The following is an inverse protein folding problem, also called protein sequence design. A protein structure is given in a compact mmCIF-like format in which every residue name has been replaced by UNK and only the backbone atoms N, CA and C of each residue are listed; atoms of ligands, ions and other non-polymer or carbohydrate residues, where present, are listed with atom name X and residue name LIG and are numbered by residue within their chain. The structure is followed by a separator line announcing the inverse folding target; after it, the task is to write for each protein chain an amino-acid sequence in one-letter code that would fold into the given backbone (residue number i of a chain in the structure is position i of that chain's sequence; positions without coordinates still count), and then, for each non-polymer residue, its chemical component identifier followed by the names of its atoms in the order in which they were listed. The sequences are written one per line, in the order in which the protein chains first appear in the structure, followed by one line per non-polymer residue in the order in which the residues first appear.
data_IF_585118681021
#
_entry.id   IF_585118681021
#
_cell.length_a   1.000
_cell.length_b   1.000
_cell.length_c   1.000
_cell.angle_alpha   90.00
_cell.angle_beta   90.00
_cell.angle_gamma   90.00
#
_symmetry.space_group_name_H-M   'P 1'
#
loop_
_entity.id
_entity.type
_entity.pdbx_description
1 polymer ?
#
# COMPACT_ATOMS: atom_id res chain seq x y z
N UNK A 1 -33.50 25.47 43.22
CA UNK A 1 -34.04 25.12 42.49
C UNK A 1 -35.00 26.91 42.11
N UNK A 2 -34.19 27.22 41.09
CA UNK A 2 -35.18 28.57 40.80
C UNK A 2 -36.77 28.47 40.17
N UNK A 3 -36.93 29.72 39.89
CA UNK A 3 -38.39 29.71 38.96
C UNK A 3 -38.47 28.69 37.81
N UNK A 4 -39.84 27.79 37.93
CA UNK A 4 -39.18 27.27 36.32
C UNK A 4 -39.10 28.04 35.03
N UNK A 5 -39.40 29.06 35.22
CA UNK A 5 -39.77 30.69 33.73
C UNK A 5 -38.38 30.80 33.52
N UNK A 6 -37.49 30.85 34.77
CA UNK A 6 -36.29 31.74 34.27
C UNK A 6 -35.23 30.06 34.43
N UNK A 7 -35.22 29.09 34.18
CA UNK A 7 -34.70 27.40 34.14
C UNK A 7 -35.06 27.29 32.40
N UNK A 8 -36.70 27.57 31.81
CA UNK A 8 -36.68 27.39 30.57
C UNK A 8 -36.00 28.35 29.76
N UNK A 9 -35.78 29.87 30.13
CA UNK A 9 -35.01 30.52 29.78
C UNK A 9 -33.50 30.35 29.58
N UNK A 10 -32.61 29.67 30.32
CA UNK A 10 -31.50 29.42 30.54
C UNK A 10 -31.81 28.36 29.77
N UNK A 11 -32.23 27.00 29.90
CA UNK A 11 -32.19 25.62 28.59
C UNK A 11 -32.40 26.72 27.39
N UNK A 12 -33.31 27.34 27.06
CA UNK A 12 -33.08 27.94 26.08
C UNK A 12 -32.16 28.73 25.39
N UNK A 13 -31.34 29.57 26.19
CA UNK A 13 -30.13 30.64 25.56
C UNK A 13 -29.24 29.63 25.66
N UNK A 14 -29.33 28.41 26.07
CA UNK A 14 -27.96 27.73 26.08
C UNK A 14 -28.24 26.27 25.05
N UNK A 15 -29.27 26.64 24.33
CA UNK A 15 -29.57 25.44 23.45
C UNK A 15 -28.43 25.00 22.26
N UNK A 16 -28.13 26.25 21.90
CA UNK A 16 -26.96 26.22 20.26
C UNK A 16 -25.28 26.17 21.12
N UNK A 17 -25.33 26.24 22.55
CA UNK A 17 -24.11 26.11 23.14
C UNK A 17 -23.56 27.39 23.14
N UNK A 18 -23.84 28.09 23.00
CA UNK A 18 -23.11 29.65 23.01
C UNK A 18 -23.99 30.91 23.30
N UNK A 19 -24.04 30.94 24.55
CA UNK A 19 -24.75 32.35 25.25
C UNK A 19 -23.95 33.86 24.79
N UNK A 20 -24.73 34.66 24.41
CA UNK A 20 -24.54 35.93 23.77
C UNK A 20 -24.57 37.05 24.74
N UNK A 21 -23.86 37.45 24.38
CA UNK A 21 -24.26 39.23 25.61
C UNK A 21 -25.69 39.77 25.24
N UNK A 22 -26.20 39.89 24.59
CA UNK A 22 -27.75 40.25 24.15
C UNK A 22 -28.39 39.04 25.04
N UNK A 23 -28.55 37.85 25.04
CA UNK A 23 -28.65 36.76 26.01
C UNK A 23 -28.57 36.94 27.43
N UNK A 24 -27.37 37.00 27.30
CA UNK A 24 -27.08 37.50 28.82
C UNK A 24 -27.92 38.60 29.51
N UNK A 25 -27.77 39.57 29.05
CA UNK A 25 -28.90 40.93 29.65
C UNK A 25 -29.77 40.25 30.08
N UNK A 26 -30.56 39.95 28.81
CA UNK A 26 -31.91 39.49 28.88
C UNK A 26 -32.01 38.44 30.64
N UNK A 27 -31.56 37.79 30.32
CA UNK A 27 -31.32 36.99 31.87
C UNK A 27 -30.81 37.34 33.14
N UNK A 28 -30.29 38.47 33.03
CA UNK A 28 -30.21 39.12 34.28
C UNK A 28 -31.19 39.57 34.41
N UNK A 29 -31.59 40.82 33.75
CA UNK A 29 -32.96 42.00 33.87
C UNK A 29 -34.04 40.76 34.32
N UNK A 30 -33.91 39.82 33.72
CA UNK A 30 -35.15 38.45 34.34
C UNK A 30 -35.19 37.93 35.92
N UNK A 31 -33.93 37.23 36.22
CA UNK A 31 -33.13 37.11 37.10
C UNK A 31 -33.92 38.22 38.51
N UNK A 32 -33.54 39.42 38.32
CA UNK A 32 -33.31 40.93 38.59
C UNK A 32 -34.96 40.89 38.72
N UNK A 33 -36.09 41.11 38.27
CA UNK A 33 -37.62 41.23 38.03
C UNK A 33 -38.16 39.91 39.08
N UNK A 34 -37.32 38.55 39.24
CA UNK A 34 -37.81 37.51 39.99
C UNK A 34 -36.54 37.58 41.20
N UNK A 35 -36.03 38.66 42.10
CA UNK A 35 -35.69 38.89 42.82
C UNK A 35 -34.62 37.77 43.30
N UNK A 36 -33.62 37.86 42.17
CA UNK A 36 -32.84 36.32 42.44
C UNK A 36 -31.13 37.19 42.49
N UNK A 37 -30.37 36.86 43.41
CA UNK A 37 -29.02 37.93 43.42
C UNK A 37 -28.31 37.51 41.96
N UNK A 38 -27.91 38.51 41.38
CA UNK A 38 -27.03 38.48 40.41
C UNK A 38 -25.58 37.67 40.10
N UNK A 39 -24.89 37.66 41.49
CA UNK A 39 -23.97 36.54 42.03
C UNK A 39 -23.97 35.71 41.49
N UNK A 40 -25.12 34.81 42.41
CA UNK A 40 -25.72 33.75 42.64
C UNK A 40 -25.69 33.39 40.96
N UNK A 41 -26.63 34.39 40.36
CA UNK A 41 -27.17 33.69 39.12
C UNK A 41 -26.12 33.57 38.13
N UNK A 42 -25.22 34.18 38.01
CA UNK A 42 -23.93 34.42 36.85
C UNK A 42 -23.49 32.97 37.50
N UNK A 43 -23.19 32.68 38.46
CA UNK A 43 -22.21 31.49 39.23
C UNK A 43 -23.20 30.12 38.90
N UNK A 44 -24.47 29.92 38.56
CA UNK A 44 -25.18 29.38 38.55
C UNK A 44 -25.09 28.87 37.14
N UNK A 45 -25.53 30.21 36.22
CA UNK A 45 -25.18 30.03 34.71
C UNK A 45 -23.68 29.77 34.09
N UNK A 46 -22.92 29.93 34.73
CA UNK A 46 -21.54 29.48 33.94
C UNK A 46 -21.25 28.02 34.55
N UNK A 47 -22.14 27.51 35.80
CA UNK A 47 -22.04 26.21 35.77
C UNK A 47 -22.88 25.74 34.82
N UNK A 48 -23.80 25.81 34.68
CA UNK A 48 -25.00 25.09 33.61
C UNK A 48 -24.18 25.32 32.07
N UNK A 49 -23.37 26.14 31.50
CA UNK A 49 -23.26 26.26 30.15
C UNK A 49 -21.90 25.18 30.30
N UNK A 50 -21.16 25.03 31.39
CA UNK A 50 -19.76 23.67 31.30
C UNK A 50 -20.04 22.49 31.46
N UNK A 51 -21.48 22.53 32.13
CA UNK A 51 -22.27 21.06 32.21
C UNK A 51 -22.98 20.84 30.34
N UNK A 52 -23.06 21.78 30.29
CA UNK A 52 -23.69 21.39 28.28
C UNK A 52 -22.57 21.06 27.76
N UNK A 53 -21.56 21.80 27.52
CA UNK A 53 -20.42 21.75 26.79
C UNK A 53 -19.60 19.99 27.36
N UNK A 54 -19.88 20.04 28.54
CA UNK A 54 -19.31 18.55 29.11
C UNK A 54 -19.67 17.27 28.56
N UNK A 55 -21.40 17.45 28.52
CA UNK A 55 -22.14 16.84 27.76
C UNK A 55 -21.95 16.51 26.56
N UNK A 56 -22.00 17.74 25.14
CA UNK A 56 -21.68 17.79 24.03
C UNK A 56 -20.35 16.99 23.56
N UNK A 57 -19.30 17.17 24.59
CA UNK A 57 -17.80 16.62 24.06
C UNK A 57 -18.18 14.73 24.62
N UNK A 58 -18.48 14.67 25.70
CA UNK A 58 -18.65 13.09 25.91
C UNK A 58 -19.61 12.53 24.94
N UNK A 59 -20.46 12.92 24.61
CA UNK A 59 -21.30 12.67 23.15
C UNK A 59 -21.04 12.54 21.87
N UNK A 60 -19.93 13.68 21.88
CA UNK A 60 -19.04 13.99 20.43
C UNK A 60 -18.14 12.20 20.10
N UNK A 61 -17.30 12.46 21.64
CA UNK A 61 -16.51 11.41 21.76
C UNK A 61 -16.76 10.07 21.83
N UNK A 62 -18.09 9.62 22.39
CA UNK A 62 -19.07 8.46 21.98
C UNK A 62 -19.47 7.94 21.13
N UNK A 63 -19.93 8.73 20.20
CA UNK A 63 -19.96 9.12 19.04
C UNK A 63 -18.99 8.69 18.31
N UNK A 64 -17.70 9.40 18.44
CA UNK A 64 -16.65 8.82 17.63
C UNK A 64 -15.82 7.37 17.96
N UNK A 65 -16.23 7.10 18.95
CA UNK A 65 -15.55 5.64 19.28
C UNK A 65 -16.82 4.82 18.78
N UNK A 66 -18.25 5.14 18.59
CA UNK A 66 -19.07 4.05 17.74
C UNK A 66 -18.84 3.83 16.70
N UNK A 67 -18.29 5.07 16.12
CA UNK A 67 -17.99 5.15 14.35
C UNK A 67 -16.39 4.00 14.41
N UNK A 68 -15.77 4.46 15.01
CA UNK A 68 -14.77 3.74 14.79
C UNK A 68 -14.98 2.22 15.52
N UNK A 69 -15.48 1.89 16.48
CA UNK A 69 -16.03 0.64 16.45
C UNK A 69 -16.85 0.26 15.03
N UNK A 70 -17.53 0.63 14.83
CA UNK A 70 -18.53 0.32 13.73
C UNK A 70 -17.18 0.09 12.31
N UNK A 71 -16.74 0.72 11.80
CA UNK A 71 -15.11 0.73 10.90
C UNK A 71 -14.40 -0.29 11.69
N UNK A 72 -14.24 -0.58 12.54
CA UNK A 72 -13.50 -1.79 13.38
C UNK A 72 -14.41 -3.11 12.90
N UNK A 73 -15.78 -3.38 13.28
CA UNK A 73 -16.41 -4.20 13.25
C UNK A 73 -16.60 -4.63 12.05
N UNK A 74 -16.81 -3.71 10.48
CA UNK A 74 -16.44 -3.92 9.10
C UNK A 74 -15.13 -4.40 8.80
N UNK A 75 -14.25 -4.26 9.41
CA UNK A 75 -13.03 -5.30 9.54
C UNK A 75 -12.81 -6.45 9.70
N UNK A 76 -13.99 -6.98 10.60
CA UNK A 76 -13.56 -7.96 11.42
C UNK A 76 -15.51 -8.46 11.83
N UNK A 77 -16.47 -8.51 10.44
CA UNK A 77 -17.15 -9.59 10.11
C UNK A 77 -16.46 -10.87 9.82
N UNK A 78 -17.02 -11.65 10.99
CA UNK A 78 -15.85 -13.19 10.54
C UNK A 78 -16.46 -13.19 9.66
N UNK A 79 -15.89 -13.46 8.12
CA UNK A 79 -16.40 -14.42 7.04
C UNK A 79 -16.82 -15.43 6.94
N UNK A 80 -17.99 -15.24 7.32
CA UNK A 80 -19.05 -16.39 7.61
C UNK A 80 -18.65 -17.29 5.94
N UNK A 81 -17.98 -18.39 6.07
CA UNK A 81 -18.37 -18.95 4.64
C UNK A 81 -19.80 -19.47 4.06
N UNK A 82 -20.18 -18.80 4.12
CA UNK A 82 -21.49 -18.65 3.44
C UNK A 82 -21.67 -18.03 1.90
N UNK A 83 -21.16 -19.42 0.71
CA UNK A 83 -21.17 -18.81 -0.48
C UNK A 83 -22.27 -18.04 -0.91
N UNK A 84 -21.79 -16.94 -1.97
CA UNK A 84 -22.54 -16.43 -2.61
C UNK A 84 -22.97 -15.04 -2.30
N UNK A 85 -21.75 -14.04 -2.23
CA UNK A 85 -21.71 -13.02 -3.33
C UNK A 85 -21.99 -13.17 -4.61
N UNK A 86 -23.18 -13.32 -5.03
CA UNK A 86 -23.38 -13.80 -6.52
C UNK A 86 -23.48 -12.54 -7.17
N UNK A 87 -22.95 -12.29 -7.88
CA UNK A 87 -22.34 -10.64 -9.03
C UNK A 87 -23.04 -11.16 -10.57
N UNK A 88 -23.71 -10.47 -10.71
CA UNK A 88 -23.99 -10.35 -12.00
C UNK A 88 -23.01 -9.51 -12.89
N UNK A 89 -23.14 -10.62 -14.65
CA UNK A 89 -22.07 -9.89 -15.43
C UNK A 89 -22.57 -8.59 -15.97
N UNK A 90 -21.47 -7.43 -15.70
CA UNK A 90 -21.75 -6.31 -16.22
C UNK A 90 -22.29 -5.97 -17.88
N UNK A 91 -21.74 -7.12 -18.54
CA UNK A 91 -22.23 -7.30 -20.22
C UNK A 91 -23.55 -8.04 -20.47
N UNK A 92 -24.18 -9.22 -19.91
CA UNK A 92 -25.19 -9.51 -20.21
C UNK A 92 -25.90 -9.88 -18.61
N UNK A 93 -26.27 -9.46 -17.78
CA UNK A 93 -26.87 -9.72 -16.50
C UNK A 93 -26.90 -11.04 -15.92
N UNK A 94 -25.97 -11.80 -16.16
CA UNK A 94 -26.02 -13.90 -16.09
C UNK A 94 -25.57 -13.39 -14.69
N UNK A 95 -25.51 -14.24 -13.91
CA UNK A 95 -25.24 -14.77 -12.61
C UNK A 95 -24.12 -15.20 -12.41
N UNK A 96 -23.41 -14.59 -12.15
CA UNK A 96 -21.65 -15.48 -12.04
C UNK A 96 -21.17 -15.54 -10.68
N UNK A 97 -20.51 -16.51 -10.45
CA UNK A 97 -19.90 -16.69 -9.57
C UNK A 97 -18.30 -16.31 -8.98
N UNK A 98 -18.62 -16.16 -7.68
CA UNK A 98 -16.83 -15.43 -7.30
C UNK A 98 -16.08 -15.79 -7.98
N UNK A 99 -15.06 -15.22 -8.35
CA UNK A 99 -13.67 -15.44 -8.63
C UNK A 99 -13.06 -15.99 -10.47
N UNK A 100 -14.80 -16.11 -11.04
CA UNK A 100 -14.89 -16.02 -12.63
C UNK A 100 -13.70 -15.35 -13.29
N UNK A 101 -13.06 -15.64 -14.34
CA UNK A 101 -12.35 -14.54 -14.62
C UNK A 101 -13.03 -14.09 -16.08
N UNK A 102 -13.84 -14.62 -16.34
CA UNK A 102 -14.66 -14.88 -17.50
C UNK A 102 -16.29 -15.15 -17.61
N UNK A 103 -17.32 -14.72 -17.67
CA UNK A 103 -18.33 -15.01 -17.48
C UNK A 103 -18.87 -16.01 -19.10
N UNK A 104 -19.66 -17.25 -18.20
CA UNK A 104 -19.87 -18.39 -18.44
C UNK A 104 -20.73 -18.35 -20.01
N UNK A 105 -21.81 -17.20 -20.11
CA UNK A 105 -22.65 -17.25 -20.75
C UNK A 105 -22.21 -16.09 -21.85
N UNK A 106 -21.62 -15.25 -21.69
CA UNK A 106 -21.13 -13.91 -22.78
C UNK A 106 -19.79 -13.69 -22.91
N UNK A 107 -19.07 -14.45 -22.59
CA UNK A 107 -17.21 -14.70 -22.46
C UNK A 107 -16.98 -13.24 -22.18
N UNK A 108 -17.64 -12.44 -21.18
CA UNK A 108 -17.16 -11.25 -20.85
C UNK A 108 -16.04 -11.09 -20.10
N UNK A 109 -14.38 -11.15 -19.88
CA UNK A 109 -13.45 -10.90 -19.03
C UNK A 109 -13.73 -9.72 -17.83
N UNK A 110 -13.78 -10.66 -16.47
CA UNK A 110 -14.17 -9.29 -15.28
C UNK A 110 -12.26 -9.27 -15.22
N UNK A 111 -12.11 -7.89 -15.90
CA UNK A 111 -11.24 -7.09 -15.09
C UNK A 111 -11.57 -6.54 -13.96
N UNK A 112 -10.99 -6.60 -12.71
CA UNK A 112 -11.10 -5.92 -11.54
C UNK A 112 -10.79 -4.15 -11.81
N UNK A 113 -11.02 -3.56 -11.65
CA UNK A 113 -10.47 -2.05 -12.16
C UNK A 113 -9.86 -1.37 -10.73
N UNK A 114 -10.04 -1.70 -9.46
CA UNK A 114 -9.64 -1.40 -8.64
C UNK A 114 -8.45 -2.17 -7.76
N UNK A 115 -8.24 -3.75 -8.08
CA UNK A 115 -7.69 -4.87 -8.01
C UNK A 115 -6.64 -4.49 -8.61
N UNK A 116 -6.07 -4.02 -9.56
CA UNK A 116 -5.03 -3.96 -10.62
C UNK A 116 -3.89 -2.86 -10.15
N UNK A 117 -3.71 -2.92 -8.66
CA UNK A 117 -2.67 -2.45 -8.31
C UNK A 117 -1.86 -2.90 -7.53
N UNK A 118 -1.33 -4.08 -7.68
CA UNK A 118 -0.03 -4.87 -6.83
C UNK A 118 0.92 -4.47 -7.16
N UNK A 119 1.09 -4.14 -8.68
CA UNK A 119 2.52 -3.74 -9.49
C UNK A 119 2.96 -2.49 -9.08
N UNK A 120 1.53 -1.55 -8.82
CA UNK A 120 2.11 0.13 -9.07
C UNK A 120 2.09 -0.14 -7.00
N UNK A 121 1.70 -0.55 -6.23
CA UNK A 121 2.35 -0.96 -4.59
C UNK A 121 3.47 -1.49 -4.51
N UNK A 122 3.93 -2.48 -5.37
CA UNK A 122 5.23 -2.89 -5.12
C UNK A 122 6.19 -2.00 -5.47
N UNK A 123 5.65 -1.00 -6.78
CA UNK A 123 6.82 0.33 -7.17
C UNK A 123 6.85 1.34 -6.62
N UNK A 124 6.01 1.82 -5.67
CA UNK A 124 5.74 2.65 -4.50
C UNK A 124 6.29 2.20 -3.53
N UNK A 125 6.63 0.96 -3.15
CA UNK A 125 7.11 0.48 -1.75
C UNK A 125 8.68 0.73 -1.94
N UNK A 126 8.92 0.24 -3.39
CA UNK A 126 10.44 0.47 -3.93
C UNK A 126 10.85 1.90 -3.74
N UNK A 127 10.12 2.79 -4.11
CA UNK A 127 10.31 4.03 -4.04
C UNK A 127 10.35 4.86 -2.99
N UNK A 128 9.42 4.77 -2.16
CA UNK A 128 9.59 4.73 -0.61
C UNK A 128 11.14 4.32 0.49
N UNK A 129 11.73 3.28 -0.16
CA UNK A 129 12.69 3.05 0.04
C UNK A 129 14.15 3.52 -0.41
N UNK A 130 13.69 4.19 -1.58
CA UNK A 130 14.74 5.31 -2.29
C UNK A 130 14.95 6.48 -1.50
N UNK A 131 13.49 7.06 -1.42
CA UNK A 131 13.57 8.31 -0.78
C UNK A 131 13.64 9.05 0.18
N UNK A 132 13.88 7.83 1.41
CA UNK A 132 14.98 7.97 2.53
C UNK A 132 16.41 7.98 2.47
N UNK A 133 16.64 7.75 0.99
CA UNK A 133 18.05 8.22 1.21
C UNK A 133 18.55 9.24 0.58
N UNK A 134 17.15 10.25 -0.09
CA UNK A 134 17.38 11.89 -0.83
C UNK A 134 17.48 12.62 0.48
N UNK A 135 16.23 12.51 1.40
CA UNK A 135 15.69 13.39 2.91
C UNK A 135 16.85 14.01 3.53
N UNK A 136 18.12 13.17 3.40
CA UNK A 136 19.18 13.20 3.88
C UNK A 136 20.22 13.98 3.80
N UNK A 137 20.24 15.09 2.75
CA UNK A 137 20.91 16.29 2.14
C UNK A 137 21.06 17.50 3.40
N UNK A 138 22.10 17.19 4.27
CA UNK A 138 23.11 17.99 4.47
C UNK A 138 24.42 17.60 4.65
N UNK A 139 25.13 18.61 5.15
CA UNK A 139 26.63 18.35 5.75
C UNK A 139 27.28 16.75 5.89
N UNK A 140 26.26 16.32 6.84
CA UNK A 140 26.45 15.22 7.59
C UNK A 140 26.22 13.70 6.48
N UNK A 141 25.35 14.33 5.41
CA UNK A 141 24.45 13.08 5.16
C UNK A 141 25.96 12.42 3.82
N UNK A 142 27.04 13.56 3.38
CA UNK A 142 27.92 13.18 2.53
C UNK A 142 29.01 12.73 3.44
N UNK A 143 29.48 12.48 4.38
CA UNK A 143 30.12 11.62 5.52
C UNK A 143 29.52 10.76 5.70
N UNK A 144 27.94 10.29 6.05
CA UNK A 144 27.32 9.36 6.32
C UNK A 144 27.12 8.79 5.06
N UNK A 145 27.06 9.11 3.70
CA UNK A 145 27.35 8.69 2.81
C UNK A 145 28.63 7.68 2.35
N UNK A 146 29.64 7.98 3.05
CA UNK A 146 31.17 7.82 2.50
C UNK A 146 31.31 6.35 3.65
N UNK A 147 30.47 6.92 4.99
CA UNK A 147 30.74 5.53 6.10
C UNK A 147 29.34 4.46 5.96
N UNK A 148 28.41 5.00 5.01
CA UNK A 148 27.45 4.41 4.47
C UNK A 148 27.91 3.05 3.74
N UNK A 149 28.48 3.53 2.38
CA UNK A 149 28.93 2.79 1.34
C UNK A 149 29.69 1.66 1.87
N UNK A 150 30.11 1.89 3.05
CA UNK A 150 31.29 0.76 3.80
C UNK A 150 30.54 0.09 4.61
N UNK A 151 29.68 0.62 5.16
CA UNK A 151 28.69 0.01 6.29
C UNK A 151 26.67 0.22 6.54
N UNK A 152 26.24 0.70 5.33
CA UNK A 152 25.20 0.62 5.13
C UNK A 152 24.21 0.61 3.85
N UNK A 153 25.12 0.32 2.80
CA UNK A 153 24.50 -0.07 1.39
C UNK A 153 23.91 -1.37 1.03
N UNK A 154 24.10 -1.89 1.99
CA UNK A 154 23.64 -3.26 2.82
C UNK A 154 22.11 -3.43 3.30
N UNK A 155 21.70 -2.38 3.76
CA UNK A 155 20.87 -2.43 4.94
C UNK A 155 19.80 -2.09 3.89
N UNK A 156 19.56 -0.98 2.75
CA UNK A 156 18.69 -0.84 1.75
C UNK A 156 18.86 -1.37 0.90
N UNK A 157 19.81 -2.24 0.31
CA UNK A 157 19.33 -3.51 -0.39
C UNK A 157 18.84 -4.45 0.29
N UNK A 158 19.27 -5.24 1.77
CA UNK A 158 18.39 -5.96 2.19
C UNK A 158 17.13 -5.78 2.09
N UNK A 159 16.44 -4.59 2.45
CA UNK A 159 14.83 -3.90 2.27
C UNK A 159 14.47 -3.94 1.06
N UNK A 160 15.22 -3.50 0.39
CA UNK A 160 14.65 -3.73 -1.29
C UNK A 160 14.32 -5.17 -1.83
N UNK A 161 15.47 -5.87 -1.49
CA UNK A 161 15.18 -7.21 -1.38
C UNK A 161 14.33 -8.47 -1.23
N UNK A 162 14.07 -8.08 0.30
CA UNK A 162 12.81 -8.45 1.01
C UNK A 162 11.40 -8.05 0.60
N UNK A 163 11.27 -6.51 0.29
CA UNK A 163 10.45 -6.14 -0.26
C UNK A 163 9.83 -7.08 -1.65
N UNK A 164 10.56 -6.91 -2.82
CA UNK A 164 10.71 -8.34 -3.62
C UNK A 164 10.38 -9.33 -3.57
N UNK A 165 10.75 -9.99 -2.59
CA UNK A 165 10.61 -11.44 -2.28
C UNK A 165 9.29 -11.48 -1.61
N UNK A 166 8.90 -10.92 -0.35
CA UNK A 166 7.58 -10.84 0.35
C UNK A 166 6.77 -10.33 -0.53
N UNK A 167 6.73 -9.82 -1.17
CA UNK A 167 5.76 -8.65 -1.99
C UNK A 167 4.35 -9.80 -2.44
N UNK A 168 2.89 -9.58 -2.41
CA UNK A 168 1.87 -10.78 -2.49
C UNK A 168 1.69 -10.84 -4.38
N UNK A 169 1.61 -12.01 -4.70
CA UNK A 169 1.59 -12.62 -6.35
C UNK A 169 0.16 -11.93 -6.59
N UNK A 170 0.15 -11.12 -7.70
CA UNK A 170 -1.41 -10.69 -8.20
C UNK A 170 -2.15 -12.03 -8.38
N UNK A 171 -3.55 -11.62 -8.47
CA UNK A 171 -4.80 -12.53 -8.77
C UNK A 171 -5.62 -12.44 -10.01
N UNK A 172 -4.73 -11.59 -10.60
CA UNK A 172 -5.61 -10.94 -11.91
C UNK A 172 -4.65 -11.07 -13.13
N UNK A 173 -5.27 -11.08 -14.28
CA UNK A 173 -4.67 -11.70 -15.46
C UNK A 173 -3.62 -10.46 -15.39
N UNK A 174 -4.16 -9.39 -16.01
CA UNK A 174 -3.11 -8.20 -16.32
C UNK A 174 -2.04 -7.85 -15.24
N UNK A 175 -2.99 -7.52 -13.79
CA UNK A 175 -1.59 -7.59 -12.93
C UNK A 175 -0.91 -8.39 -13.04
N UNK A 176 -0.87 -9.78 -12.93
CA UNK A 176 0.03 -11.06 -13.28
C UNK A 176 1.30 -10.98 -14.23
N UNK A 177 0.62 -10.56 -15.67
CA UNK A 177 1.36 -10.14 -16.75
C UNK A 177 1.97 -9.01 -16.55
N UNK A 178 1.78 -7.93 -16.34
CA UNK A 178 2.27 -6.56 -15.97
C UNK A 178 3.36 -6.96 -14.77
N UNK A 179 3.09 -7.26 -13.69
CA UNK A 179 4.24 -7.75 -12.80
C UNK A 179 5.20 -8.64 -13.46
N UNK A 180 4.92 -9.96 -14.13
CA UNK A 180 5.98 -10.84 -14.85
C UNK A 180 6.94 -9.73 -15.82
N UNK A 181 6.27 -8.97 -16.80
CA UNK A 181 6.89 -8.07 -17.39
C UNK A 181 7.81 -7.16 -16.48
N UNK A 182 7.74 -7.01 -15.94
CA UNK A 182 8.25 -6.12 -14.79
C UNK A 182 9.38 -6.36 -14.19
N UNK A 183 9.10 -8.18 -13.30
CA UNK A 183 10.26 -8.33 -12.91
C UNK A 183 10.93 -9.58 -13.91
N UNK A 184 10.56 -9.95 -15.14
CA UNK A 184 11.85 -10.10 -15.85
C UNK A 184 13.01 -9.05 -16.01
N UNK A 185 12.20 -8.25 -16.71
CA UNK A 185 12.81 -6.84 -16.66
C UNK A 185 14.00 -6.40 -15.84
N UNK A 186 13.90 -6.24 -14.65
CA UNK A 186 14.69 -6.24 -13.52
C UNK A 186 15.34 -7.55 -13.16
N UNK A 187 15.32 -8.53 -13.60
CA UNK A 187 16.32 -9.89 -13.37
C UNK A 187 17.02 -10.11 -13.75
N UNK A 188 17.60 -9.27 -14.26
CA UNK A 188 18.93 -9.02 -14.80
C UNK A 188 19.82 -7.82 -14.28
N UNK A 189 21.16 -8.10 -13.79
CA UNK A 189 22.15 -7.36 -13.47
C UNK A 189 22.97 -6.20 -14.84
N UNK A 190 22.76 -4.60 -14.26
CA UNK A 190 23.22 -4.12 -15.57
C UNK A 190 24.98 -4.49 -15.90
N UNK A 191 24.99 -4.11 -17.32
CA UNK A 191 26.31 -4.76 -17.28
C UNK A 191 27.42 -3.98 -17.00
N UNK A 192 27.59 -3.22 -16.49
CA UNK A 192 28.38 -3.31 -15.14
C UNK A 192 28.26 -3.37 -13.46
N UNK A 193 27.57 -4.55 -13.41
CA UNK A 193 26.64 -4.78 -11.88
C UNK A 193 27.76 -4.18 -10.65
N UNK A 194 27.35 -4.05 -9.49
CA UNK A 194 27.76 -4.20 -8.23
C UNK A 194 27.12 -5.15 -7.48
N UNK A 195 27.68 -5.67 -6.24
CA UNK A 195 27.38 -6.21 -5.64
C UNK A 195 25.63 -6.14 -4.96
N UNK A 196 25.61 -5.03 -4.65
CA UNK A 196 23.72 -5.03 -4.89
C UNK A 196 23.34 -5.25 -5.79
N UNK A 197 23.54 -4.53 -6.66
CA UNK A 197 22.89 -4.86 -8.29
C UNK A 197 22.21 -6.41 -8.27
N UNK A 198 23.21 -7.45 -7.92
CA UNK A 198 23.77 -8.59 -8.23
C UNK A 198 22.21 -9.05 -7.24
N UNK A 199 22.33 -8.69 -6.24
CA UNK A 199 21.58 -9.28 -5.25
C UNK A 199 19.79 -8.83 -5.35
N UNK A 200 19.49 -7.60 -5.82
CA UNK A 200 18.56 -7.00 -5.93
C UNK A 200 17.93 -7.88 -7.44
N UNK A 201 18.84 -8.38 -8.51
CA UNK A 201 18.30 -8.82 -9.53
C UNK A 201 18.20 -10.27 -9.31
N UNK A 202 18.95 -11.14 -8.57
CA UNK A 202 18.77 -12.25 -8.04
C UNK A 202 17.06 -12.27 -7.30
N UNK A 203 16.33 -11.42 -6.32
CA UNK A 203 15.53 -11.12 -5.95
C UNK A 203 14.39 -11.03 -7.07
N UNK A 204 14.72 -10.13 -8.04
CA UNK A 204 14.03 -10.35 -9.10
C UNK A 204 13.76 -11.30 -9.94
N UNK A 205 14.82 -12.39 -10.05
CA UNK A 205 14.97 -13.59 -10.35
C UNK A 205 13.95 -14.67 -10.31
N UNK A 206 14.12 -14.41 -8.66
CA UNK A 206 12.89 -15.68 -7.68
C UNK A 206 11.75 -15.11 -7.94
N UNK A 207 11.45 -13.79 -7.72
CA UNK A 207 10.14 -13.79 -8.06
C UNK A 207 9.48 -13.72 -9.31
N UNK A 208 10.02 -13.82 -10.36
CA UNK A 208 9.74 -14.17 -11.80
C UNK A 208 9.69 -15.71 -11.83
N UNK A 209 9.87 -16.19 -11.23
CA UNK A 209 10.09 -17.71 -11.25
C UNK A 209 8.74 -18.03 -10.71
N UNK A 210 8.18 -17.71 -9.15
CA UNK A 210 7.04 -17.45 -8.56
C UNK A 210 5.82 -17.05 -9.75
N UNK A 211 6.03 -15.86 -10.36
CA UNK A 211 5.03 -15.49 -11.03
C UNK A 211 4.70 -16.63 -12.41
N UNK A 212 5.83 -17.04 -13.05
CA UNK A 212 5.84 -17.91 -14.30
C UNK A 212 4.86 -19.15 -13.48
N UNK A 213 5.23 -19.89 -12.46
CA UNK A 213 4.30 -20.78 -11.88
C UNK A 213 3.03 -20.54 -11.51
N UNK A 214 2.36 -19.44 -11.21
CA UNK A 214 1.14 -19.08 -11.04
C UNK A 214 0.38 -18.61 -12.00
N UNK A 215 1.09 -17.86 -13.20
CA UNK A 215 0.88 -17.69 -14.08
C UNK A 215 0.40 -18.54 -15.18
N UNK A 216 1.07 -20.01 -15.48
CA UNK A 216 0.44 -21.53 -15.93
C UNK A 216 -0.76 -21.98 -15.42
N UNK A 217 -1.02 -21.55 -13.86
CA UNK A 217 -1.69 -22.17 -13.60
C UNK A 217 -2.85 -21.98 -13.99
N UNK A 218 -2.89 -20.33 -13.74
CA UNK A 218 -4.24 -19.48 -14.02
C UNK A 218 -4.65 -19.11 -15.50
N UNK A 219 -3.96 -18.75 -15.97
CA UNK A 219 -3.32 -18.35 -17.59
C UNK A 219 -3.40 -19.41 -18.54
N UNK A 220 -4.26 -20.93 -18.03
CA UNK A 220 -3.73 -22.55 -18.94
C UNK A 220 -4.56 -22.12 -20.56
N UNK A 221 -3.18 -21.57 -21.59
CA UNK A 221 -3.86 -21.77 -22.92
C UNK A 221 -3.93 -20.24 -23.35
N UNK A 222 -3.43 -19.71 -22.23
CA UNK A 222 -3.69 -18.20 -23.10
C UNK A 222 -2.52 -17.47 -23.63
N UNK A 223 -2.99 -17.03 -24.81
CA UNK A 223 -1.74 -16.88 -26.20
C UNK A 223 -0.60 -15.56 -25.12
N UNK A 224 -1.02 -14.48 -24.47
CA UNK A 224 -0.11 -13.06 -24.17
C UNK A 224 0.85 -14.16 -23.64
N UNK A 225 0.25 -15.02 -22.25
CA UNK A 225 1.38 -15.47 -21.70
C UNK A 225 1.99 -16.03 -22.18
N UNK A 226 1.52 -17.18 -23.26
CA UNK A 226 2.62 -17.84 -24.24
C UNK A 226 4.37 -17.06 -24.90
N UNK A 227 3.52 -15.68 -25.63
CA UNK A 227 4.48 -14.89 -26.16
C UNK A 227 5.52 -14.58 -25.06
N UNK A 228 4.59 -14.02 -24.04
CA UNK A 228 6.26 -13.60 -22.84
C UNK A 228 6.72 -14.44 -22.37
N UNK A 229 6.37 -15.93 -22.39
CA UNK A 229 6.91 -17.01 -21.71
C UNK A 229 8.44 -17.14 -22.89
N UNK A 230 7.66 -17.08 -24.54
CA UNK A 230 8.99 -17.53 -25.46
C UNK A 230 9.80 -16.46 -25.34
N UNK A 231 9.33 -14.85 -25.79
CA UNK A 231 10.15 -14.01 -25.17
C UNK A 231 10.71 -13.91 -24.29
N UNK A 232 10.76 -14.50 -22.93
CA UNK A 232 11.83 -14.72 -21.60
C UNK A 232 12.42 -15.88 -21.97
N UNK A 233 12.11 -16.83 -22.47
CA UNK A 233 13.47 -17.91 -22.95
C UNK A 233 14.19 -17.60 -24.22
N UNK A 234 14.26 -17.07 -25.15
CA UNK A 234 14.60 -16.16 -26.32
C UNK A 234 15.48 -15.34 -25.73
N UNK A 235 15.57 -14.69 -25.05
CA UNK A 235 16.51 -13.39 -24.25
C UNK A 235 17.58 -14.36 -22.98
N UNK A 236 17.35 -15.35 -22.12
CA UNK A 236 17.84 -16.25 -21.68
C UNK A 236 19.07 -17.03 -22.97
N UNK A 237 18.56 -17.44 -23.81
CA UNK A 237 18.96 -18.30 -24.86
C UNK A 237 20.46 -17.38 -25.45
N UNK A 238 20.00 -15.96 -26.15
CA UNK A 238 20.83 -15.34 -26.46
C UNK A 238 22.14 -14.85 -25.41
N UNK A 239 21.40 -14.99 -24.12
CA UNK A 239 22.48 -14.39 -23.27
C UNK A 239 23.55 -15.41 -23.04
N UNK A 240 22.99 -16.58 -22.37
CA UNK A 240 23.90 -18.40 -22.70
C UNK A 240 24.67 -18.28 -23.92
N UNK A 241 24.47 -18.09 -25.33
CA UNK A 241 24.86 -17.93 -25.90
C UNK A 241 26.36 -17.33 -26.55
N UNK A 242 25.65 -15.72 -25.63
CA UNK A 242 26.81 -14.68 -25.84
C UNK A 242 28.00 -14.68 -24.39
N UNK A 243 27.77 -15.07 -23.81
CA UNK A 243 28.65 -15.75 -22.45
C UNK A 243 29.34 -16.61 -22.83
N UNK A 244 29.01 -18.18 -23.40
CA UNK A 244 29.60 -19.08 -24.21
C UNK A 244 31.05 -18.64 -24.94
N UNK A 245 30.15 -17.58 -26.10
CA UNK A 245 31.08 -16.99 -26.87
C UNK A 245 32.70 -15.95 -26.17
N UNK A 246 31.85 -14.96 -25.31
CA UNK A 246 33.02 -14.18 -24.45
C UNK A 246 33.84 -15.07 -23.67
N UNK A 247 33.11 -16.31 -22.94
CA UNK A 247 34.16 -16.78 -22.39
C UNK A 247 34.92 -18.30 -22.75
N UNK A 248 34.15 -19.01 -23.32
CA UNK A 248 34.53 -20.47 -23.80
C UNK A 248 35.75 -20.51 -25.35
N UNK A 249 35.46 -18.80 -25.99
CA UNK A 249 36.50 -19.10 -27.46
C UNK A 249 38.01 -18.25 -26.74
N UNK A 250 37.89 -17.27 -25.93
CA UNK A 250 39.19 -17.31 -25.40
C UNK A 250 39.99 -18.05 -24.54
N UNK A 251 39.54 -18.93 -23.48
CA UNK A 251 39.89 -20.21 -23.24
C UNK A 251 40.24 -21.44 -23.66
N UNK A 252 39.40 -21.34 -24.57
CA UNK A 252 39.92 -22.62 -25.81
C UNK A 252 41.44 -22.17 -26.53
N UNK A 253 41.03 -20.50 -26.77
CA UNK A 253 41.87 -20.35 -27.63
C UNK A 253 43.27 -20.58 -26.44
N UNK A 254 43.53 -20.14 -25.42
CA UNK A 254 44.84 -20.25 -24.08
C UNK A 254 45.11 -21.50 -24.07
N UNK A 255 44.45 -22.35 -23.79
CA UNK A 255 44.61 -24.02 -24.16
C UNK A 255 45.40 -24.35 -25.31
N UNK A 256 44.71 -24.02 -26.56
CA UNK A 256 45.81 -24.14 -27.90
C UNK A 256 46.70 -23.42 -27.58
N UNK A 257 47.11 -22.34 -26.97
CA UNK A 257 48.58 -21.79 -27.29
C UNK A 257 49.50 -22.17 -25.97
N UNK A 258 48.78 -23.12 -25.31
CA UNK A 258 49.28 -23.66 -23.62
C UNK A 258 50.37 -24.71 -24.68
N UNK A 259 49.45 -25.69 -25.46
CA UNK A 259 49.90 -26.60 -25.71
C UNK A 259 50.82 -26.77 -26.58
N UNK A 260 50.72 -25.31 -27.45
CA UNK A 260 52.20 -25.30 -28.82
C UNK A 260 53.02 -24.67 -27.66
N UNK A 261 52.94 -24.12 -26.91
CA UNK A 261 53.96 -23.72 -26.38
C UNK A 261 54.84 -24.61 -25.34
N UNK A 262 54.12 -26.07 -24.82
CA UNK A 262 54.53 -27.06 -23.81
C UNK A 262 55.37 -28.06 -25.16
N UNK A 263 54.66 -27.87 -26.50
CA UNK A 263 55.15 -28.98 -27.43
C UNK A 263 56.64 -28.14 -28.31
N UNK A 264 56.75 -27.00 -28.08
CA UNK A 264 57.95 -25.85 -29.18
C UNK A 264 59.45 -25.68 -27.31
N UNK A 265 58.77 -26.49 -25.85
CA UNK A 265 60.03 -26.40 -25.30
C UNK A 265 60.75 -27.84 -25.15
N UNK A 266 60.07 -28.63 -25.42
CA UNK A 266 60.36 -29.78 -25.66
C UNK A 266 61.26 -30.40 -27.05
#
# INVERSE_FOLDING_TARGET
MYNEQIEALISAALADGVLTEKEKQILFKKAESMGIDLDEFEMVLDARLVELKKKETREAEQHELEMEKAKAAQKSAPKSNKYGDVRKCPACGAMVESFQTKCPECGYEFTNIEANSTTKKLLKALEEVDEQVSSNEGMVGSVLRGAASVFGADSLTARKVQIIRTFPIPNTKEDLLEMLSLSNANSTAPANPSPSDNKIASAWQEKTKQLILKARIMLKNDPDLEYILAEIAREKKKRIIKISLAIGIPLLIGVIMFIILAICLF
#
